data_IF_123081482114
#
_entry.id   IF_123081482114
#
_cell.length_a   1.000
_cell.length_b   1.000
_cell.length_c   1.000
_cell.angle_alpha   90.00
_cell.angle_beta   90.00
_cell.angle_gamma   90.00
#
_symmetry.space_group_name_H-M   'P 1'
#
loop_
_entity.id
_entity.type
_entity.pdbx_description
1 polymer ?
#
# COMPACT_ATOMS: atom_id res chain seq x y z
N UNK A 1 1.45 7.69 29.83
CA UNK A 1 2.43 6.50 30.67
C UNK A 1 2.49 5.79 29.79
N UNK A 2 3.87 4.81 29.89
CA UNK A 2 4.16 3.70 28.99
C UNK A 2 4.35 2.70 29.97
N UNK A 3 3.50 1.89 30.08
CA UNK A 3 3.07 0.48 30.94
C UNK A 3 3.54 -0.71 29.77
N UNK A 4 4.97 -1.07 30.88
CA UNK A 4 5.29 -1.85 30.77
C UNK A 4 4.74 -3.09 31.32
N UNK A 5 4.56 -4.14 30.22
CA UNK A 5 3.97 -5.61 29.96
C UNK A 5 4.28 -7.02 31.00
N UNK A 6 5.87 -6.59 30.39
CA UNK A 6 7.06 -8.19 30.97
C UNK A 6 8.21 -7.31 30.84
N UNK A 7 9.00 -7.77 31.68
CA UNK A 7 10.67 -8.20 31.48
C UNK A 7 10.93 -9.73 31.72
N UNK A 8 11.90 -9.42 30.82
CA UNK A 8 13.05 -10.53 30.28
C UNK A 8 14.55 -10.07 30.66
N UNK A 9 14.96 -10.96 31.50
CA UNK A 9 16.28 -11.06 31.58
C UNK A 9 17.36 -12.05 30.79
N UNK A 10 18.30 -11.64 30.75
CA UNK A 10 18.87 -12.59 29.19
C UNK A 10 20.59 -12.38 29.91
N UNK A 11 21.04 -13.08 30.53
CA UNK A 11 22.19 -13.13 30.67
C UNK A 11 22.99 -13.43 29.62
N UNK A 12 24.36 -12.37 29.39
CA UNK A 12 24.98 -12.58 28.08
C UNK A 12 26.44 -13.15 28.80
N UNK A 13 26.91 -14.92 28.43
CA UNK A 13 28.04 -15.49 28.64
C UNK A 13 28.83 -14.77 28.27
N UNK A 14 30.26 -14.25 29.37
CA UNK A 14 31.53 -13.63 29.01
C UNK A 14 31.83 -12.10 29.28
N UNK A 15 30.96 -11.73 30.27
CA UNK A 15 30.99 -10.06 30.12
C UNK A 15 30.76 -9.66 31.58
N UNK A 16 29.62 -10.05 32.48
CA UNK A 16 28.88 -9.91 33.46
C UNK A 16 27.44 -9.01 32.69
N UNK A 17 27.25 -8.71 31.77
CA UNK A 17 26.57 -7.54 31.28
C UNK A 17 25.02 -8.44 31.48
N UNK A 18 24.46 -7.60 31.81
CA UNK A 18 22.79 -8.20 32.38
C UNK A 18 21.92 -6.98 31.22
N UNK A 19 21.09 -7.94 30.11
CA UNK A 19 20.22 -7.51 29.18
C UNK A 19 18.82 -7.32 29.88
N UNK A 20 18.31 -6.73 29.52
CA UNK A 20 16.69 -6.39 30.00
C UNK A 20 15.68 -6.19 28.91
N UNK A 21 15.04 -6.70 28.67
CA UNK A 21 14.32 -6.69 27.61
C UNK A 21 12.77 -6.25 27.88
N UNK A 22 12.47 -4.95 27.86
CA UNK A 22 10.95 -4.77 28.31
C UNK A 22 10.24 -4.66 26.99
N UNK A 23 9.14 -5.14 27.53
CA UNK A 23 8.37 -4.95 26.26
C UNK A 23 7.09 -3.53 26.72
N UNK A 24 6.90 -2.98 25.87
CA UNK A 24 6.54 -1.72 25.78
C UNK A 24 4.63 -1.42 24.91
N UNK A 25 4.00 -1.54 25.53
CA UNK A 25 2.50 -1.07 25.02
C UNK A 25 2.47 0.40 24.51
N UNK A 26 2.22 0.71 23.58
CA UNK A 26 1.37 2.27 23.16
C UNK A 26 0.11 1.68 22.82
N UNK A 27 -0.77 2.52 23.07
CA UNK A 27 -2.27 1.93 23.74
C UNK A 27 -3.43 2.20 22.36
N UNK A 28 -2.72 1.75 20.75
CA UNK A 28 -3.23 1.70 19.81
C UNK A 28 -3.43 0.36 19.50
N UNK A 29 -4.70 -0.82 18.80
CA UNK A 29 -4.60 -1.94 18.84
C UNK A 29 -4.03 -2.49 17.63
N UNK A 30 -2.97 -2.22 16.97
CA UNK A 30 -2.00 -2.18 16.15
C UNK A 30 -0.70 -2.07 16.57
N UNK A 31 -0.16 -2.79 17.48
CA UNK A 31 0.37 -3.05 18.95
C UNK A 31 2.10 -2.63 18.23
N UNK A 32 2.38 -1.48 18.77
CA UNK A 32 4.30 -1.52 18.11
C UNK A 32 4.56 -2.03 19.53
N UNK A 33 5.85 -3.24 19.14
CA UNK A 33 6.67 -3.52 20.44
C UNK A 33 7.56 -2.67 20.18
N UNK A 34 8.34 -2.12 21.42
CA UNK A 34 9.42 -1.69 21.50
C UNK A 34 10.09 -2.38 22.37
N UNK A 35 11.00 -2.96 22.04
CA UNK A 35 11.99 -3.50 23.01
C UNK A 35 13.30 -2.68 23.32
N UNK A 36 13.13 -1.93 24.42
CA UNK A 36 13.89 -0.98 24.96
C UNK A 36 15.25 -2.70 25.67
N UNK A 37 16.53 -2.20 24.89
CA UNK A 37 17.46 -3.00 25.64
C UNK A 37 18.17 -2.13 26.63
N UNK A 38 18.22 -2.38 27.49
CA UNK A 38 19.28 -1.25 28.28
C UNK A 38 20.31 -2.57 28.75
N UNK A 39 21.82 -1.58 28.41
CA UNK A 39 22.94 -2.27 29.05
C UNK A 39 23.39 -1.93 30.02
N UNK A 40 23.11 -2.71 31.45
CA UNK A 40 23.74 -2.28 32.83
C UNK A 40 25.22 -2.88 32.93
N UNK A 41 25.91 -1.77 32.55
CA UNK A 41 27.49 -2.11 33.70
C UNK A 41 27.12 -1.09 35.03
N UNK A 42 28.39 -2.22 35.95
CA UNK A 42 28.20 -1.95 36.97
C UNK A 42 28.39 -0.35 37.68
N UNK A 43 27.47 0.03 38.00
CA UNK A 43 28.01 1.73 38.51
C UNK A 43 27.07 2.73 37.84
N UNK A 44 26.87 2.66 36.49
CA UNK A 44 26.98 4.02 35.47
C UNK A 44 25.34 3.60 35.25
N UNK A 45 24.45 4.57 34.52
CA UNK A 45 22.99 4.09 33.88
C UNK A 45 23.97 5.50 32.52
N UNK A 46 24.61 5.09 32.14
CA UNK A 46 24.62 5.74 30.75
C UNK A 46 23.58 5.43 29.99
N UNK A 47 22.62 6.10 29.60
CA UNK A 47 21.68 6.11 28.93
C UNK A 47 22.26 6.34 27.49
N UNK A 48 22.94 5.24 26.58
CA UNK A 48 23.42 4.84 25.24
C UNK A 48 21.66 5.06 24.51
N UNK A 49 21.98 6.25 23.36
CA UNK A 49 20.80 6.09 22.45
C UNK A 49 19.83 4.95 21.81
N UNK A 50 19.11 5.41 22.50
CA UNK A 50 17.57 4.75 22.23
C UNK A 50 17.36 4.34 20.47
N UNK A 51 18.57 2.91 20.57
CA UNK A 51 18.51 2.40 19.11
C UNK A 51 17.11 1.44 19.29
N UNK A 52 16.29 1.72 18.54
CA UNK A 52 14.76 0.65 18.80
C UNK A 52 15.24 -0.58 17.78
N UNK A 53 15.24 -0.95 19.01
CA UNK A 53 15.92 -2.62 18.47
C UNK A 53 14.96 -3.67 18.02
N UNK A 54 13.71 -3.56 18.17
CA UNK A 54 12.78 -4.10 17.58
C UNK A 54 11.58 -3.76 17.21
N UNK A 55 10.79 -3.61 16.00
CA UNK A 55 9.14 -3.00 15.24
C UNK A 55 8.92 -4.54 14.60
N UNK A 56 7.79 -4.95 15.69
CA UNK A 56 7.28 -6.20 15.03
C UNK A 56 5.69 -5.17 14.33
N UNK A 57 5.26 -5.56 13.42
CA UNK A 57 3.98 -5.05 13.02
C UNK A 57 3.22 -6.83 12.45
N UNK A 58 2.21 -7.18 12.90
CA UNK A 58 1.12 -7.67 12.69
C UNK A 58 0.17 -7.82 11.54
N UNK A 59 -0.44 -9.02 10.76
CA UNK A 59 -0.80 -8.80 9.56
C UNK A 59 -2.03 -9.47 9.92
N UNK A 60 -3.20 -10.01 10.31
CA UNK A 60 -4.52 -11.07 10.04
C UNK A 60 -4.76 -11.18 8.64
N UNK A 61 -4.28 -12.22 8.00
CA UNK A 61 -5.20 -12.97 7.09
C UNK A 61 -6.50 -13.82 7.26
N UNK A 62 -7.50 -12.74 6.67
CA UNK A 62 -8.80 -13.67 6.18
C UNK A 62 -8.72 -15.08 5.89
N UNK A 63 -9.78 -15.94 6.13
CA UNK A 63 -9.54 -17.52 5.80
C UNK A 63 -9.28 -17.97 4.68
N UNK A 64 -9.61 -17.07 3.25
CA UNK A 64 -9.94 -17.02 1.96
C UNK A 64 -8.55 -16.92 1.29
N UNK A 65 -7.46 -16.40 1.79
CA UNK A 65 -6.06 -15.66 1.20
C UNK A 65 -4.70 -16.31 1.48
N UNK A 66 -4.21 -17.20 0.91
CA UNK A 66 -3.06 -17.66 1.06
C UNK A 66 -1.75 -16.66 0.76
N UNK A 67 -0.89 -16.70 1.72
CA UNK A 67 0.15 -16.04 1.41
C UNK A 67 1.57 -16.88 1.20
N UNK A 68 2.29 -16.67 0.52
CA UNK A 68 3.21 -17.94 0.48
C UNK A 68 4.76 -16.51 0.72
N UNK A 69 5.52 -17.12 1.45
CA UNK A 69 7.16 -15.99 1.28
C UNK A 69 8.22 -16.84 1.14
N UNK A 70 8.99 -16.36 -0.30
CA UNK A 70 10.32 -16.50 -0.62
C UNK A 70 11.31 -15.86 -0.29
N UNK A 71 11.74 -15.59 0.54
CA UNK A 71 13.02 -14.84 1.16
C UNK A 71 12.16 -13.49 0.96
N UNK A 72 12.01 -12.04 0.77
CA UNK A 72 11.71 -11.04 0.42
C UNK A 72 10.92 -10.69 -0.70
N UNK A 73 10.37 -12.00 -1.04
CA UNK A 73 9.53 -11.70 -2.55
C UNK A 73 7.83 -12.47 -1.39
N UNK A 74 7.25 -11.57 -1.41
CA UNK A 74 5.78 -11.88 -1.12
C UNK A 74 4.56 -12.70 -2.26
N UNK A 75 4.06 -13.15 -2.30
CA UNK A 75 3.15 -14.30 -3.08
C UNK A 75 2.03 -14.36 -2.55
N UNK A 76 0.80 -13.60 -2.61
CA UNK A 76 -0.57 -13.14 -2.47
C UNK A 76 -1.47 -14.13 -3.35
N UNK A 77 -2.14 -15.32 -2.77
CA UNK A 77 -3.42 -15.75 -3.80
C UNK A 77 -4.56 -15.51 -3.33
N UNK A 78 -5.79 -15.05 -3.62
CA UNK A 78 -7.09 -15.10 -3.72
C UNK A 78 -7.66 -15.73 -4.57
N UNK A 79 -8.96 -15.28 -4.38
CA UNK A 79 -10.44 -15.86 -5.18
C UNK A 79 -10.30 -14.84 -6.66
N UNK A 80 -9.74 -13.71 -6.49
CA UNK A 80 -9.70 -12.45 -7.77
C UNK A 80 -8.16 -13.15 -8.52
N UNK A 81 -7.25 -13.88 -8.11
CA UNK A 81 -6.09 -14.29 -8.50
C UNK A 81 -5.20 -14.04 -7.86
N UNK A 82 -3.89 -14.12 -8.33
CA UNK A 82 -2.30 -14.00 -7.81
C UNK A 82 -1.77 -12.65 -7.77
N UNK A 83 -1.23 -11.88 -6.93
CA UNK A 83 0.30 -10.97 -6.63
C UNK A 83 0.65 -11.54 -6.48
N UNK A 84 2.48 -10.83 -6.92
CA UNK A 84 3.88 -11.28 -6.35
C UNK A 84 4.66 -9.80 -6.35
N UNK A 85 5.00 -9.64 -5.45
CA UNK A 85 5.83 -8.07 -5.10
C UNK A 85 7.07 -9.00 -4.20
N UNK A 86 8.18 -7.99 -5.17
CA UNK A 86 9.60 -7.97 -4.08
C UNK A 86 10.09 -7.02 -3.58
N UNK A 87 10.51 -6.90 -2.29
CA UNK A 87 11.06 -6.23 -1.66
C UNK A 87 12.43 -6.04 -1.40
N UNK A 88 13.34 -6.49 -2.07
CA UNK A 88 14.84 -6.85 -2.16
C UNK A 88 15.43 -5.83 -2.18
N UNK A 89 15.51 -4.28 -1.80
CA UNK A 89 15.73 -3.11 -2.29
C UNK A 89 15.58 -2.66 -0.63
N UNK A 90 14.93 -3.30 0.32
CA UNK A 90 14.87 -3.07 2.08
C UNK A 90 15.36 -4.47 2.33
N UNK A 91 16.48 -4.42 3.40
CA UNK A 91 17.05 -5.41 4.22
C UNK A 91 15.90 -5.47 5.72
N UNK A 92 15.42 -6.63 5.34
CA UNK A 92 14.72 -6.83 6.67
C UNK A 92 13.79 -8.49 6.48
N UNK A 93 13.34 -9.22 7.49
CA UNK A 93 12.76 -10.19 7.89
C UNK A 93 11.00 -10.44 7.32
N UNK A 94 11.09 -11.16 6.92
CA UNK A 94 9.73 -11.37 7.08
C UNK A 94 8.90 -12.92 7.01
N UNK A 95 8.61 -13.20 8.26
CA UNK A 95 8.16 -14.61 8.96
C UNK A 95 6.43 -14.66 9.24
N UNK A 96 6.19 -16.23 8.87
CA UNK A 96 4.52 -16.34 8.92
C UNK A 96 4.73 -16.83 10.24
N UNK A 97 3.84 -16.21 10.86
CA UNK A 97 3.36 -16.78 12.11
C UNK A 97 2.17 -17.69 12.16
N UNK A 98 2.26 -18.66 12.93
CA UNK A 98 1.13 -19.34 13.48
C UNK A 98 0.55 -19.92 12.37
N UNK A 99 0.12 -21.65 12.57
CA UNK A 99 -0.65 -22.41 11.94
C UNK A 99 -2.57 -22.05 11.51
N UNK A 100 -2.82 -22.07 12.32
CA UNK A 100 -4.58 -21.38 12.21
C UNK A 100 -4.72 -20.00 11.93
N UNK A 101 -4.07 -18.95 12.48
CA UNK A 101 -4.08 -17.63 12.23
C UNK A 101 -3.11 -17.27 11.25
N UNK A 102 -3.00 -16.82 9.98
CA UNK A 102 -1.75 -16.98 9.27
C UNK A 102 -1.29 -15.13 9.56
N UNK A 103 -0.76 -15.06 10.15
CA UNK A 103 0.11 -13.49 10.56
C UNK A 103 1.80 -13.13 9.84
N UNK A 104 1.26 -12.16 9.56
CA UNK A 104 3.05 -11.78 8.82
C UNK A 104 3.28 -10.81 9.95
N UNK A 105 4.70 -11.39 10.22
CA UNK A 105 5.42 -10.45 10.59
C UNK A 105 7.17 -10.00 9.59
N UNK A 106 7.14 -8.61 9.89
CA UNK A 106 8.21 -8.16 9.55
C UNK A 106 8.86 -7.27 10.70
N UNK A 107 9.93 -8.04 10.45
CA UNK A 107 10.98 -7.73 11.47
C UNK A 107 12.12 -6.81 10.75
N UNK A 108 12.74 -5.57 11.68
CA UNK A 108 14.24 -5.20 11.30
C UNK A 108 14.68 -4.84 12.55
N UNK A 109 15.95 -5.51 12.03
CA UNK A 109 17.18 -5.21 13.39
C UNK A 109 18.12 -4.31 12.89
N UNK A 110 17.87 -3.38 14.10
CA UNK A 110 19.11 -1.99 13.85
C UNK A 110 18.72 -1.40 13.39
N UNK A 111 17.48 -0.64 13.86
CA UNK A 111 16.81 -0.07 12.18
C UNK A 111 16.62 1.89 12.59
N UNK A 112 17.38 2.54 10.99
CA UNK A 112 17.37 3.52 11.88
C UNK A 112 15.94 4.53 11.52
N UNK A 113 15.71 5.40 11.72
CA UNK A 113 14.60 6.42 11.80
C UNK A 113 13.61 5.98 10.67
N UNK A 114 14.29 6.33 9.50
CA UNK A 114 13.70 5.81 8.02
C UNK A 114 13.66 4.60 7.84
N UNK A 115 14.44 3.40 7.67
CA UNK A 115 14.33 2.42 8.26
C UNK A 115 13.07 1.41 8.68
N UNK A 116 13.15 2.05 9.69
CA UNK A 116 11.46 1.82 10.43
C UNK A 116 10.68 2.34 9.92
N UNK A 117 10.21 3.75 9.08
CA UNK A 117 9.09 4.03 8.78
C UNK A 117 8.96 2.55 7.23
N UNK A 118 10.18 2.47 6.92
CA UNK A 118 10.12 0.91 5.55
C UNK A 118 8.89 -0.28 6.53
N UNK A 119 9.24 -0.57 7.39
CA UNK A 119 8.75 -1.87 8.00
C UNK A 119 6.77 -1.39 7.90
N UNK A 120 6.57 -0.19 8.04
CA UNK A 120 5.16 -0.13 7.68
C UNK A 120 4.65 0.09 6.64
N UNK A 121 5.10 0.69 5.69
CA UNK A 121 5.14 0.92 3.97
C UNK A 121 4.86 -0.72 3.93
N UNK A 122 5.45 -1.44 3.95
CA UNK A 122 5.64 -3.16 3.37
C UNK A 122 4.55 -3.55 4.33
N UNK A 123 4.11 -3.32 5.08
CA UNK A 123 2.60 -3.53 5.80
C UNK A 123 1.51 -3.45 5.22
N UNK A 124 1.31 -2.31 4.56
CA UNK A 124 0.52 -1.41 3.86
C UNK A 124 0.60 -1.90 2.54
N UNK A 125 1.50 -1.79 1.77
CA UNK A 125 1.64 -2.89 0.69
C UNK A 125 1.18 -4.25 0.79
N UNK A 126 1.64 -5.12 1.85
CA UNK A 126 0.74 -6.34 1.95
C UNK A 126 -0.48 -6.08 1.96
N UNK A 127 -1.18 -5.26 2.76
CA UNK A 127 -2.52 -5.25 2.82
C UNK A 127 -3.51 -4.83 1.68
N UNK A 128 -2.95 -4.30 0.78
CA UNK A 128 -3.13 -3.52 -0.11
C UNK A 128 -3.48 -4.84 -0.76
N UNK A 129 -2.52 -5.66 -1.43
CA UNK A 129 -2.54 -7.03 -1.90
C UNK A 129 -3.61 -7.72 -1.85
N UNK A 130 -3.74 -8.05 -0.38
CA UNK A 130 -4.74 -8.82 0.55
C UNK A 130 -6.33 -8.48 -0.10
N UNK A 131 -6.36 -7.34 -0.07
CA UNK A 131 -7.94 -6.24 -0.45
C UNK A 131 -8.14 -6.52 -1.99
N UNK A 132 -6.97 -6.40 -2.99
CA UNK A 132 -6.68 -6.40 -3.91
C UNK A 132 -7.03 -8.11 -4.39
N UNK A 133 -6.90 -8.89 -4.12
CA UNK A 133 -6.78 -10.38 -4.50
C UNK A 133 -8.45 -10.41 -3.87
N UNK A 134 -9.08 -10.18 -2.66
CA UNK A 134 -10.38 -10.35 -2.15
C UNK A 134 -11.08 -10.01 -2.98
N UNK A 135 -11.23 -7.96 -2.86
CA UNK A 135 -12.45 -7.53 -3.41
C UNK A 135 -11.74 -6.58 -4.18
N UNK A 136 -10.39 -6.45 -5.05
CA UNK A 136 -9.65 -5.76 -6.16
C UNK A 136 -10.38 -4.10 -6.05
N UNK A 137 -9.84 -3.71 -6.59
CA UNK A 137 -9.79 -1.94 -6.89
C UNK A 137 -10.66 -1.89 -7.68
N UNK A 138 -11.36 -0.48 -7.88
CA UNK A 138 -11.92 0.16 -9.15
C UNK A 138 -12.21 1.73 -8.46
N UNK A 139 -11.76 2.38 -9.46
CA UNK A 139 -11.56 3.42 -9.81
C UNK A 139 -12.24 4.54 -10.53
N UNK A 140 -13.29 5.28 -10.51
CA UNK A 140 -14.38 6.31 -11.04
C UNK A 140 -13.48 7.61 -11.32
N UNK A 141 -13.61 7.71 -12.17
CA UNK A 141 -13.32 9.30 -13.15
C UNK A 141 -14.33 9.37 -13.87
N UNK A 142 -14.36 10.78 -13.56
CA UNK A 142 -16.02 11.68 -14.10
C UNK A 142 -14.75 12.90 -15.23
N UNK A 143 -15.64 12.62 -16.27
CA UNK A 143 -14.47 13.73 -17.33
C UNK A 143 -15.69 15.33 -16.89
N UNK A 144 -15.20 15.94 -17.03
CA UNK A 144 -15.62 17.64 -17.11
C UNK A 144 -15.31 18.34 -18.38
N UNK A 145 -16.29 19.35 -18.30
CA UNK A 145 -15.89 20.37 -19.08
C UNK A 145 -17.21 21.35 -19.14
N UNK A 146 -16.46 22.15 -19.73
CA UNK A 146 -17.40 23.87 -19.63
C UNK A 146 -18.32 23.75 -21.31
N UNK A 147 -17.85 23.50 -22.03
CA UNK A 147 -18.19 24.05 -23.33
C UNK A 147 -17.99 22.93 -24.38
N UNK A 148 -17.31 22.23 -24.64
CA UNK A 148 -16.74 21.24 -25.38
C UNK A 148 -16.45 19.85 -24.98
N UNK A 149 -17.79 18.98 -25.35
CA UNK A 149 -17.75 17.53 -24.43
C UNK A 149 -16.38 16.98 -25.03
N UNK A 150 -16.40 16.37 -24.08
CA UNK A 150 -14.86 15.24 -24.37
C UNK A 150 -15.19 13.90 -24.69
N UNK A 151 -15.14 13.61 -25.54
CA UNK A 151 -15.74 11.73 -26.24
C UNK A 151 -14.07 10.82 -25.79
N UNK A 152 -14.72 10.13 -25.26
CA UNK A 152 -13.68 9.04 -24.43
C UNK A 152 -14.07 7.74 -25.30
N UNK A 153 -13.06 7.11 -25.63
CA UNK A 153 -13.46 5.36 -26.66
C UNK A 153 -12.21 5.07 -25.68
N UNK A 154 -13.01 3.85 -25.77
CA UNK A 154 -12.30 2.53 -25.19
C UNK A 154 -11.88 1.53 -26.37
N UNK A 155 -10.86 1.09 -26.87
CA UNK A 155 -10.35 0.33 -27.72
C UNK A 155 -9.69 -0.78 -26.98
N UNK A 156 -9.37 -1.84 -27.55
CA UNK A 156 -8.33 -3.55 -27.46
C UNK A 156 -9.01 -3.62 -26.16
N UNK A 157 -10.33 -4.11 -26.36
CA UNK A 157 -11.00 -4.80 -24.48
C UNK A 157 -10.60 -3.98 -23.59
N UNK A 158 -10.78 -2.56 -23.38
CA UNK A 158 -10.61 -2.00 -22.21
C UNK A 158 -8.80 -1.49 -22.09
N UNK A 159 -7.71 -1.96 -22.66
CA UNK A 159 -6.59 -1.50 -22.66
C UNK A 159 -5.88 -0.28 -23.20
N UNK A 160 -6.53 0.30 -24.39
CA UNK A 160 -6.28 1.65 -24.87
C UNK A 160 -7.65 2.60 -24.62
N UNK A 161 -7.51 3.75 -24.19
CA UNK A 161 -8.26 4.96 -24.29
C UNK A 161 -8.03 5.81 -24.86
N UNK A 162 -8.80 6.35 -25.75
CA UNK A 162 -8.64 7.36 -26.77
C UNK A 162 -9.29 8.79 -26.22
N UNK A 163 -8.83 9.71 -26.33
CA UNK A 163 -9.54 11.22 -25.37
C UNK A 163 -9.47 11.64 -27.01
N UNK A 164 -10.63 12.15 -27.21
CA UNK A 164 -10.94 12.93 -29.01
C UNK A 164 -11.74 14.52 -27.92
N UNK A 165 -11.22 15.71 -28.61
CA UNK A 165 -12.44 16.99 -28.19
C UNK A 165 -12.00 17.44 -27.24
N UNK A 166 -11.12 17.20 -26.82
CA UNK A 166 -10.20 17.88 -25.38
C UNK A 166 -10.16 19.53 -25.87
N UNK A 167 -10.51 20.25 -24.67
CA UNK A 167 -10.45 22.01 -25.17
C UNK A 167 -10.69 22.19 -26.85
N UNK A 168 -11.72 21.43 -27.50
CA UNK A 168 -11.95 21.68 -29.22
C UNK A 168 -10.57 21.45 -30.18
N UNK A 169 -9.48 20.64 -29.52
CA UNK A 169 -8.30 20.01 -30.37
C UNK A 169 -8.65 19.20 -30.90
N UNK A 170 -8.23 19.21 -32.29
CA UNK A 170 -8.15 18.14 -33.10
C UNK A 170 -7.50 16.60 -33.15
N UNK A 171 -6.74 16.88 -31.93
CA UNK A 171 -5.45 16.06 -31.62
C UNK A 171 -6.08 14.81 -30.81
N UNK A 172 -5.68 13.53 -31.30
CA UNK A 172 -6.18 12.55 -30.66
C UNK A 172 -5.26 11.93 -29.49
N UNK A 173 -6.00 11.87 -27.89
CA UNK A 173 -4.95 11.61 -27.09
C UNK A 173 -4.30 10.28 -26.47
N UNK A 174 -4.01 9.30 -26.74
CA UNK A 174 -4.08 7.95 -26.59
C UNK A 174 -3.01 7.80 -25.28
N UNK A 175 -3.76 6.66 -24.66
CA UNK A 175 -3.29 6.39 -23.00
C UNK A 175 -3.68 4.65 -23.07
N UNK A 176 -2.60 4.34 -22.75
CA UNK A 176 -2.38 2.61 -22.89
C UNK A 176 -2.27 2.50 -21.27
N UNK A 177 -3.43 1.64 -21.06
CA UNK A 177 -3.30 1.06 -19.63
C UNK A 177 -2.17 -0.08 -19.21
N UNK A 178 -1.74 0.33 -17.63
CA UNK A 178 -0.86 -1.07 -17.28
C UNK A 178 -1.48 -2.27 -17.90
N UNK A 179 -0.35 -3.20 -17.54
CA UNK A 179 -1.34 -5.00 -17.91
C UNK A 179 -2.82 -4.91 -16.53
N UNK A 180 -3.54 -5.57 -16.53
CA UNK A 180 -3.92 -6.36 -15.87
C UNK A 180 -5.05 -5.20 -15.16
N UNK A 181 -5.04 -3.93 -15.95
CA UNK A 181 -6.05 -3.08 -15.65
C UNK A 181 -7.26 -3.37 -16.67
N UNK A 182 -7.96 -3.22 -16.62
CA UNK A 182 -9.50 -2.56 -17.62
C UNK A 182 -10.09 -1.54 -17.16
N UNK A 183 -10.65 -0.77 -18.11
CA UNK A 183 -11.22 0.14 -18.57
C UNK A 183 -12.18 -0.18 -19.21
N UNK A 184 -13.54 0.95 -18.43
CA UNK A 184 -15.19 0.32 -19.06
C UNK A 184 -15.25 1.75 -18.53
N UNK A 185 -16.74 1.71 -19.69
CA UNK A 185 -17.36 3.04 -19.42
C UNK A 185 -18.65 2.82 -18.60
N UNK A 186 -19.13 3.97 -17.70
CA UNK A 186 -20.26 3.27 -16.42
C UNK A 186 -21.66 3.64 -17.63
N UNK A 187 -21.92 2.77 -16.97
CA UNK A 187 -23.93 2.37 -17.74
C UNK A 187 -24.74 3.88 -16.64
N UNK A 188 -24.32 3.34 -15.28
CA UNK A 188 -25.47 4.11 -14.32
C UNK A 188 -24.98 5.48 -14.88
N UNK A 189 -24.08 6.17 -15.08
CA UNK A 189 -23.42 7.69 -14.87
C UNK A 189 -23.02 8.06 -16.31
N UNK A 190 -23.34 9.32 -17.11
CA UNK A 190 -23.05 9.38 -18.07
C UNK A 190 -21.77 10.02 -18.06
N UNK A 191 -20.83 10.12 -19.13
CA UNK A 191 -19.59 10.61 -18.90
C UNK A 191 -18.59 10.28 -17.75
N UNK A 192 -18.37 9.16 -17.08
CA UNK A 192 -18.05 8.38 -16.21
C UNK A 192 -17.55 7.32 -16.41
N UNK A 193 -15.75 7.15 -16.27
CA UNK A 193 -14.88 5.88 -16.55
C UNK A 193 -14.85 5.11 -15.32
N UNK A 194 -15.13 4.06 -15.39
CA UNK A 194 -14.24 2.85 -14.86
C UNK A 194 -12.74 2.47 -14.49
N UNK A 195 -12.02 2.50 -13.81
CA UNK A 195 -10.96 1.93 -14.21
C UNK A 195 -10.63 0.53 -12.60
N UNK A 196 -10.77 -0.97 -13.22
CA UNK A 196 -10.85 -2.23 -12.40
C UNK A 196 -9.03 -3.02 -12.38
N UNK A 197 -8.99 -3.35 -11.17
CA UNK A 197 -7.87 -4.31 -11.13
C UNK A 197 -7.37 -5.00 -10.26
N UNK A 198 -6.62 -5.68 -9.75
CA UNK A 198 -6.45 -6.12 -8.85
C UNK A 198 -4.78 -5.36 -7.81
N UNK A 199 -4.10 -4.87 -8.55
CA UNK A 199 -3.07 -3.92 -8.32
C UNK A 199 -3.68 -2.48 -7.82
N UNK A 200 -3.33 -1.82 -6.46
CA UNK A 200 -3.88 -0.66 -6.64
C UNK A 200 -2.86 0.10 -7.64
N UNK A 201 -1.40 -0.65 -7.25
CA UNK A 201 -0.49 0.76 -8.01
C UNK A 201 -0.91 0.82 -9.17
N UNK A 202 -0.81 -0.39 -10.06
CA UNK A 202 -1.22 -0.20 -11.75
C UNK A 202 -2.55 0.88 -11.92
N UNK A 203 -3.92 0.10 -11.28
CA UNK A 203 -4.76 0.87 -11.60
C UNK A 203 -4.92 2.33 -11.41
N UNK A 204 -3.70 2.80 -9.77
CA UNK A 204 -3.66 3.91 -9.62
C UNK A 204 -2.80 4.91 -10.60
N UNK A 205 -1.55 4.18 -10.84
CA UNK A 205 -0.84 4.61 -12.74
C UNK A 205 -1.77 5.36 -13.54
N UNK A 206 -2.20 3.89 -14.02
CA UNK A 206 -3.32 4.25 -15.07
C UNK A 206 -4.45 5.27 -14.90
N UNK A 207 -5.08 5.65 -13.94
CA UNK A 207 -5.59 6.49 -13.79
C UNK A 207 -5.05 7.95 -13.85
N UNK A 208 -3.95 8.35 -13.33
CA UNK A 208 -3.01 9.20 -13.21
C UNK A 208 -2.64 9.24 -14.66
N UNK A 209 -1.93 8.69 -15.60
CA UNK A 209 -1.82 8.81 -16.61
C UNK A 209 -3.04 9.18 -18.03
N UNK A 210 -4.34 9.46 -17.18
CA UNK A 210 -5.56 9.38 -17.86
C UNK A 210 -5.23 11.23 -17.59
N UNK A 211 -5.68 11.14 -16.46
CA UNK A 211 -5.75 12.77 -15.76
C UNK A 211 -4.43 13.49 -16.25
N UNK A 212 -3.60 12.91 -16.41
CA UNK A 212 -2.05 13.40 -16.78
C UNK A 212 -2.35 14.06 -18.69
N UNK A 213 -3.03 12.88 -19.18
CA UNK A 213 -2.96 13.52 -20.52
C UNK A 213 -4.14 14.30 -21.00
N UNK A 214 -5.12 14.31 -20.01
CA UNK A 214 -5.82 15.61 -19.87
C UNK A 214 -5.48 17.01 -19.64
N UNK A 215 -4.32 17.32 -19.09
CA UNK A 215 -3.69 18.62 -18.64
C UNK A 215 -3.85 19.71 -20.08
N UNK A 216 -4.37 20.99 -18.91
CA UNK A 216 -4.46 22.16 -19.95
C UNK A 216 -3.15 22.61 -19.68
N UNK A 217 -2.76 23.08 -21.11
CA UNK A 217 -1.39 24.47 -21.16
C UNK A 217 -1.56 25.03 -21.80
N UNK A 218 -0.57 26.28 -21.22
CA UNK A 218 -0.23 27.73 -21.81
C UNK A 218 -1.93 28.31 -21.22
N UNK A 219 -2.90 28.33 -20.43
CA UNK A 219 -3.79 28.79 -20.08
C UNK A 219 -4.50 28.94 -18.46
N UNK A 220 -4.93 29.69 -17.68
CA UNK A 220 -5.50 29.52 -16.24
C UNK A 220 -6.12 28.33 -16.11
N UNK A 221 -5.34 27.46 -15.69
CA UNK A 221 -6.21 26.39 -14.68
C UNK A 221 -7.17 26.51 -13.86
N UNK A 222 -7.25 27.88 -13.27
CA UNK A 222 -8.61 28.18 -12.28
C UNK A 222 -9.66 28.34 -12.92
N UNK A 223 -9.87 28.95 -14.56
CA UNK A 223 -10.97 29.40 -15.44
C UNK A 223 -11.34 28.09 -16.47
N UNK A 224 -10.14 27.55 -16.51
CA UNK A 224 -10.32 26.34 -17.46
C UNK A 224 -10.19 24.39 -16.33
N UNK A 225 -11.22 23.95 -15.87
CA UNK A 225 -10.91 23.18 -15.16
C UNK A 225 -11.48 21.76 -16.10
N UNK A 226 -11.45 21.97 -17.67
CA UNK A 226 -11.77 21.31 -18.16
C UNK A 226 -10.60 19.86 -18.24
N UNK A 227 -11.04 18.38 -17.86
CA UNK A 227 -10.26 17.00 -17.61
C UNK A 227 -10.65 15.70 -17.08
N UNK A 228 -10.14 14.29 -17.02
CA UNK A 228 -10.68 13.94 -16.18
C UNK A 228 -10.11 13.66 -15.03
N UNK A 229 -10.96 13.49 -13.81
CA UNK A 229 -10.36 13.54 -12.23
C UNK A 229 -11.24 12.18 -11.90
N UNK A 230 -10.21 11.56 -10.93
CA UNK A 230 -10.62 10.51 -10.01
C UNK A 230 -11.82 10.67 -8.88
N UNK A 231 -13.16 10.64 -9.07
CA UNK A 231 -14.16 11.03 -7.89
C UNK A 231 -14.21 10.06 -7.05
N UNK A 232 -13.87 8.55 -6.78
CA UNK A 232 -14.12 7.68 -6.09
C UNK A 232 -13.04 6.77 -6.06
N UNK A 233 -12.82 6.24 -4.93
CA UNK A 233 -11.77 4.95 -4.52
C UNK A 233 -12.45 4.34 -4.11
N UNK A 234 -13.19 3.21 -4.83
CA UNK A 234 -13.51 1.84 -4.18
C UNK A 234 -13.31 0.71 -4.72
N UNK A 235 -14.37 -0.23 -3.95
CA UNK A 235 -13.64 -2.00 -4.43
C UNK A 235 -14.83 -2.25 -5.70
N UNK A 236 -14.33 -3.52 -6.04
CA UNK A 236 -14.88 -4.20 -6.91
C UNK A 236 -16.55 -5.07 -6.19
N UNK A 237 -16.02 -5.24 -5.33
CA UNK A 237 -16.72 -6.01 -4.53
C UNK A 237 -17.23 -5.23 -3.27
N UNK A 238 -18.56 -4.76 -2.99
CA UNK A 238 -18.70 -4.23 -1.79
C UNK A 238 -18.50 -5.48 -0.39
N UNK A 239 -17.65 -4.97 0.34
CA UNK A 239 -18.02 -5.93 1.67
C UNK A 239 -19.16 -5.85 2.46
N UNK A 240 -19.56 -7.32 2.73
CA UNK A 240 -20.45 -7.10 3.65
C UNK A 240 -20.18 -6.99 4.80
N UNK A 241 -21.09 -5.80 5.36
CA UNK A 241 -21.17 -4.84 6.67
C UNK A 241 -21.18 -5.48 7.44
#
# INVERSE_FOLDING_TARGET
>A
MKTILSSQTVDIPDNGKKLVIYEVNRDDPKSLFIISITCMESGFSSILSVCLFFFNSLLLCGGAVEIRLKGRTVIVKGPRGKLVREFNHINLELSLLGKKQKKLRVDKWWGNRKELATVRTICSHVQNMIKGVTLGFRYKMRSVYAHFPINVVIQETGTLVEIRNFLGEKYIRRVRMRPGVVCSVSAAQKDELVLEGNDVELVSNSSALIQQATTVKNKDIRKFLDGIYVSEKGTVVEPDQ
#
